data_IF_035496380041
#
_entry.id   IF_035496380041
#
_cell.length_a   1.000
_cell.length_b   1.000
_cell.length_c   1.000
_cell.angle_alpha   90.00
_cell.angle_beta   90.00
_cell.angle_gamma   90.00
#
_symmetry.space_group_name_H-M   'P 1'
#
loop_
_entity.id
_entity.type
_entity.pdbx_description
1 polymer ?
#
# COMPACT_ATOMS: atom_id res chain seq x y z
N UNK A 1 -14.09 -18.68 6.29
CA UNK A 1 -13.25 -18.58 5.28
C UNK A 1 -12.57 -17.54 6.30
N UNK A 2 -11.02 -17.74 6.59
CA UNK A 2 -10.05 -17.10 7.24
C UNK A 2 -9.72 -15.75 6.71
N UNK A 3 -10.09 -14.60 7.49
CA UNK A 3 -9.75 -13.36 6.87
C UNK A 3 -8.11 -13.30 6.23
N UNK A 4 -8.31 -12.12 4.96
CA UNK A 4 -7.32 -11.57 4.38
C UNK A 4 -6.43 -10.22 5.08
N UNK A 5 -4.94 -10.27 4.83
CA UNK A 5 -4.62 -8.77 4.68
C UNK A 5 -4.08 -8.54 3.24
N UNK A 6 -4.68 -7.52 2.88
CA UNK A 6 -4.02 -6.89 1.60
C UNK A 6 -3.48 -5.68 1.80
N UNK A 7 -1.95 -5.66 1.52
CA UNK A 7 -1.64 -4.84 1.69
C UNK A 7 -0.74 -4.33 0.36
N UNK A 8 -1.36 -2.97 -0.01
CA UNK A 8 -1.31 -2.54 -1.06
C UNK A 8 0.01 -1.27 -0.89
N UNK A 9 0.85 -1.20 -1.94
CA UNK A 9 2.55 -0.13 -1.20
C UNK A 9 2.64 0.10 -3.00
N UNK A 10 3.77 0.85 -3.06
CA UNK A 10 3.85 1.40 -3.93
C UNK A 10 4.37 3.43 -3.86
N UNK A 11 5.16 3.97 -4.71
CA UNK A 11 5.43 5.60 -3.99
C UNK A 11 4.49 6.45 -4.35
N UNK A 12 4.28 7.48 -3.84
CA UNK A 12 3.27 8.06 -3.43
C UNK A 12 2.60 8.45 -5.16
N UNK A 13 1.09 9.08 -5.31
CA UNK A 13 0.73 9.57 -6.73
C UNK A 13 0.37 8.12 -7.61
N UNK A 14 0.46 6.81 -6.85
CA UNK A 14 0.69 5.59 -7.72
C UNK A 14 -0.83 5.36 -7.77
N UNK A 15 -2.21 5.91 -7.21
CA UNK A 15 -3.09 5.34 -7.17
C UNK A 15 -3.65 4.80 -6.10
N UNK A 16 -2.56 4.03 -4.93
CA UNK A 16 -2.81 3.15 -3.60
C UNK A 16 -4.76 3.23 -3.41
N UNK A 17 -4.61 4.46 -2.93
CA UNK A 17 -5.74 4.86 -2.24
C UNK A 17 -6.98 4.97 -3.09
N UNK A 18 -7.08 5.27 -4.10
CA UNK A 18 -8.13 4.70 -5.23
C UNK A 18 -8.68 3.22 -5.41
N UNK A 19 -7.41 2.51 -5.43
CA UNK A 19 -7.39 0.87 -5.72
C UNK A 19 -7.92 0.31 -3.99
N UNK A 20 -7.93 0.60 -3.22
CA UNK A 20 -7.89 0.86 -1.96
C UNK A 20 -9.71 0.47 -1.69
N UNK A 21 -9.79 1.85 -2.13
CA UNK A 21 -10.87 2.13 -1.82
C UNK A 21 -12.46 1.01 -2.49
N UNK A 22 -11.94 1.02 -4.10
CA UNK A 22 -12.37 -0.17 -4.86
C UNK A 22 -12.67 -1.43 -4.95
N UNK A 23 -11.37 -2.04 -3.65
CA UNK A 23 -10.83 -3.07 -3.37
C UNK A 23 -11.76 -3.52 -2.16
N UNK A 24 -11.92 -2.60 -1.17
CA UNK A 24 -13.04 -2.96 -0.23
C UNK A 24 -13.99 -3.26 -0.18
N UNK A 25 -14.92 -2.45 -1.12
CA UNK A 25 -16.26 -2.05 -1.54
C UNK A 25 -15.82 -3.27 -2.50
N UNK A 26 -15.17 -4.11 -3.10
CA UNK A 26 -15.83 -4.88 -3.99
C UNK A 26 -15.75 -6.20 -2.93
N UNK A 27 -15.26 -6.14 -1.85
CA UNK A 27 -14.58 -7.24 -1.30
C UNK A 27 -16.53 -7.40 -0.08
N UNK A 28 -16.70 -5.89 0.45
CA UNK A 28 -17.87 -5.90 1.06
C UNK A 28 -19.01 -6.48 0.25
N UNK A 29 -19.28 -6.44 -1.00
CA UNK A 29 -20.24 -6.50 -2.20
C UNK A 29 -20.55 -7.81 -1.79
N UNK A 30 -19.83 -8.99 -1.88
CA UNK A 30 -19.47 -10.34 -1.10
C UNK A 30 -19.87 -11.05 -0.01
N UNK A 31 -20.40 -9.51 0.32
CA UNK A 31 -20.81 -10.28 1.92
C UNK A 31 -19.66 -10.32 3.19
N UNK A 32 -18.76 -10.12 2.81
CA UNK A 32 -17.25 -9.90 3.88
C UNK A 32 -17.84 -8.43 4.46
N UNK A 33 -16.61 -9.16 5.75
CA UNK A 33 -16.26 -7.80 6.81
C UNK A 33 -15.19 -7.63 5.99
N UNK A 34 -14.92 -6.00 5.83
CA UNK A 34 -13.80 -5.72 5.28
C UNK A 34 -13.28 -4.36 5.53
N UNK A 35 -12.30 -4.07 6.60
CA UNK A 35 -12.11 -2.89 7.09
C UNK A 35 -10.53 -2.02 5.86
N UNK A 36 -11.14 -0.88 5.74
CA UNK A 36 -9.77 -0.09 5.07
C UNK A 36 -9.33 0.38 5.83
N UNK A 37 -7.95 0.42 5.92
CA UNK A 37 -6.94 1.37 6.28
C UNK A 37 -6.24 1.80 5.19
N UNK A 38 -5.40 3.88 5.19
CA UNK A 38 -5.10 4.36 4.55
C UNK A 38 -3.74 4.65 5.38
N UNK A 39 -2.50 5.12 5.22
CA UNK A 39 -1.52 5.09 5.84
C UNK A 39 -1.45 7.26 5.85
N UNK A 40 -2.11 8.02 4.96
CA UNK A 40 -2.43 9.20 5.54
C UNK A 40 -3.32 9.97 6.53
N UNK A 41 -4.31 8.71 6.51
CA UNK A 41 -5.44 8.70 7.63
C UNK A 41 -4.49 8.50 8.90
N UNK A 42 -3.91 7.13 8.84
CA UNK A 42 -3.78 6.35 10.10
C UNK A 42 -2.66 7.69 10.66
N UNK A 43 -1.42 8.24 10.07
CA UNK A 43 -0.78 9.24 10.85
C UNK A 43 -1.24 10.42 10.94
N UNK A 44 -2.83 11.15 10.88
CA UNK A 44 -3.49 12.14 10.94
C UNK A 44 -3.80 11.39 12.31
N UNK A 45 -4.79 10.57 12.33
CA UNK A 45 -5.11 9.74 13.42
C UNK A 45 -4.37 9.68 14.82
N UNK A 46 -2.96 9.22 14.47
CA UNK A 46 -2.16 9.04 15.28
C UNK A 46 -0.91 10.43 15.56
N UNK A 47 -1.04 11.41 15.27
CA UNK A 47 -0.48 12.47 15.13
C UNK A 47 1.16 12.72 14.53
N UNK A 48 1.49 11.24 13.98
CA UNK A 48 3.01 10.73 13.47
C UNK A 48 3.04 12.36 12.52
N UNK A 49 4.67 12.66 13.22
CA UNK A 49 5.26 13.72 12.52
C UNK A 49 6.75 12.95 11.97
N UNK A 50 6.68 11.60 11.93
CA UNK A 50 8.33 10.84 11.59
C UNK A 50 8.22 11.09 9.97
N UNK A 51 9.12 10.84 9.76
CA UNK A 51 10.10 11.51 8.40
C UNK A 51 11.30 10.91 8.34
N UNK A 52 12.48 10.42 8.58
CA UNK A 52 13.05 9.65 8.83
C UNK A 52 13.17 8.21 8.26
N UNK A 53 14.00 7.52 7.80
CA UNK A 53 13.48 6.26 7.09
C UNK A 53 13.28 5.22 8.68
N UNK A 54 14.31 5.17 9.92
CA UNK A 54 13.97 4.68 10.73
C UNK A 54 12.33 4.99 11.73
N UNK A 55 12.02 5.94 11.52
CA UNK A 55 10.81 6.74 12.24
C UNK A 55 9.99 5.80 11.43
N UNK A 56 9.74 6.24 9.89
CA UNK A 56 8.66 5.43 9.27
C UNK A 56 8.95 3.99 8.96
N UNK A 57 10.04 3.21 9.21
CA UNK A 57 9.75 1.66 9.52
C UNK A 57 9.26 1.75 11.03
N UNK A 58 9.43 2.31 11.78
CA UNK A 58 8.81 1.90 12.73
C UNK A 58 7.34 2.06 13.03
N UNK A 59 6.53 3.34 12.61
CA UNK A 59 5.56 3.64 11.97
C UNK A 59 4.82 2.71 10.99
N UNK A 60 5.07 2.24 10.12
CA UNK A 60 5.12 1.03 9.40
C UNK A 60 4.73 -0.05 10.22
N UNK A 61 5.98 -0.53 11.11
CA UNK A 61 5.63 -1.73 11.44
C UNK A 61 4.59 -1.34 12.88
N UNK A 62 4.05 -0.40 13.26
CA UNK A 62 2.59 -0.28 14.27
C UNK A 62 1.12 -0.64 13.38
N UNK A 63 1.42 -0.25 11.72
CA UNK A 63 0.25 -0.45 10.92
C UNK A 63 0.30 -1.98 10.67
N UNK A 64 1.71 -2.52 10.43
CA UNK A 64 1.46 -4.13 10.12
C UNK A 64 1.19 -4.94 11.65
N UNK A 65 1.45 -4.34 12.55
CA UNK A 65 0.39 -5.12 13.67
C UNK A 65 -0.88 -4.89 14.03
N UNK A 66 -1.44 -3.49 13.89
CA UNK A 66 -2.99 -2.99 13.48
C UNK A 66 -3.49 -4.38 12.78
N UNK A 67 -2.86 -4.59 11.30
CA UNK A 67 -3.41 -5.20 10.67
C UNK A 67 -3.38 -6.75 10.80
N UNK A 68 -2.51 -7.02 11.48
CA UNK A 68 -2.79 -8.71 12.39
C UNK A 68 -3.59 -8.88 13.12
N UNK A 69 -3.67 -7.78 14.35
CA UNK A 69 -4.66 -7.75 15.00
C UNK A 69 -6.14 -7.77 14.72
N UNK A 70 -6.30 -7.09 13.80
CA UNK A 70 -7.63 -6.35 13.14
C UNK A 70 -8.22 -8.14 12.04
N UNK A 71 -7.09 -8.81 11.30
CA UNK A 71 -7.26 -9.64 10.82
C UNK A 71 -7.39 -11.31 11.37
N UNK A 72 -6.94 -10.96 12.89
CA UNK A 72 -6.67 -11.99 13.69
C UNK A 72 -8.67 -12.62 14.50
N UNK A 73 -9.02 -10.68 13.82
CA UNK A 73 -10.55 -10.68 14.76
C UNK A 73 -11.38 -11.13 13.86
N UNK A 74 -10.61 -11.56 12.19
CA UNK A 74 -11.82 -12.18 11.51
C UNK A 74 -12.29 -10.99 9.96
N UNK A 75 -11.58 -10.03 10.71
CA UNK A 75 -11.86 -8.92 9.27
C UNK A 75 -10.52 -8.93 8.24
N UNK A 76 -11.40 -8.76 6.91
CA UNK A 76 -10.27 -8.55 5.96
C UNK A 76 -9.69 -7.08 5.84
N UNK A 77 -8.57 -7.01 5.52
CA UNK A 77 -8.05 -5.78 5.89
C UNK A 77 -7.42 -5.58 4.42
N UNK A 78 -7.49 -4.17 4.22
CA UNK A 78 -7.20 -3.53 3.12
C UNK A 78 -6.21 -2.10 3.37
N UNK A 79 -5.42 -2.15 3.45
CA UNK A 79 -4.43 -0.93 3.94
C UNK A 79 -3.49 -0.53 2.31
N UNK A 80 -3.13 0.85 2.22
CA UNK A 80 -2.91 1.17 1.40
C UNK A 80 -1.58 2.61 1.98
N UNK A 81 -0.53 1.92 1.74
CA UNK A 81 0.58 2.79 2.23
C UNK A 81 1.88 2.83 1.38
N UNK A 82 2.77 3.76 2.02
CA UNK A 82 4.04 3.33 0.86
C UNK A 82 4.95 2.10 1.47
N UNK A 83 5.32 2.27 2.87
CA UNK A 83 5.50 0.94 3.56
C UNK A 83 6.99 0.39 2.72
N UNK A 84 7.48 0.50 2.03
CA UNK A 84 8.81 -0.17 1.12
C UNK A 84 9.82 -0.53 1.60
N UNK A 85 9.58 -0.89 2.66
CA UNK A 85 11.04 -1.08 3.44
C UNK A 85 10.92 -2.71 3.54
N UNK A 86 12.17 -3.53 3.47
CA UNK A 86 12.79 -4.74 3.59
C UNK A 86 11.73 -5.41 4.94
N UNK A 87 12.52 -4.76 5.73
CA UNK A 87 11.84 -5.02 7.70
C UNK A 87 10.18 -5.51 7.15
N UNK A 88 9.34 -4.57 6.60
CA UNK A 88 8.09 -4.60 6.90
C UNK A 88 7.52 -5.87 5.63
N UNK A 89 7.91 -6.03 4.73
CA UNK A 89 7.96 -7.13 3.75
C UNK A 89 8.27 -8.51 4.42
N UNK A 90 9.51 -8.83 5.26
CA UNK A 90 9.60 -9.97 5.91
C UNK A 90 8.74 -10.11 6.85
N UNK A 91 8.56 -9.05 7.88
CA UNK A 91 7.81 -9.36 9.60
C UNK A 91 6.61 -9.88 8.68
N UNK A 92 5.55 -8.71 7.94
CA UNK A 92 4.45 -9.12 7.30
C UNK A 92 4.43 -10.35 7.19
N UNK A 93 5.10 -10.53 5.98
CA UNK A 93 4.93 -12.18 5.37
C UNK A 93 5.56 -13.44 6.54
N UNK A 94 6.15 -13.41 7.73
CA UNK A 94 6.16 -14.66 8.78
C UNK A 94 5.00 -14.06 9.28
N UNK A 95 4.25 -13.24 9.82
CA UNK A 95 4.19 -12.84 11.18
C UNK A 95 2.15 -12.45 10.67
N UNK A 96 1.65 -12.43 9.56
CA UNK A 96 -0.18 -11.86 8.74
C UNK A 96 -0.65 -13.19 8.32
N UNK A 97 -1.07 -13.64 8.69
CA UNK A 97 -1.84 -14.73 7.92
C UNK A 97 -2.92 -14.52 6.86
N UNK A 98 -2.46 -15.46 5.73
CA UNK A 98 -3.05 -14.70 4.60
C UNK A 98 -2.88 -13.25 4.06
N UNK A 99 -1.58 -12.96 4.43
CA UNK A 99 -0.80 -12.22 3.59
C UNK A 99 -0.68 -11.86 2.19
N UNK A 100 -1.12 -10.81 1.86
CA UNK A 100 -1.37 -10.49 -0.03
C UNK A 100 -0.56 -9.33 -0.17
N UNK A 101 0.60 -8.96 -0.47
CA UNK A 101 1.23 -7.82 -1.18
C UNK A 101 1.18 -7.73 -2.38
N UNK A 102 0.64 -6.28 -2.75
CA UNK A 102 0.19 -5.93 -4.14
C UNK A 102 0.80 -4.89 -4.15
N UNK A 103 2.13 -4.61 -5.28
CA UNK A 103 2.97 -3.69 -5.39
C UNK A 103 2.46 -3.05 -7.11
N UNK A 104 1.87 -1.49 -6.25
CA UNK A 104 1.97 -0.59 -7.73
C UNK A 104 3.06 -0.01 -8.05
N UNK A 105 3.83 -0.43 -9.45
CA UNK A 105 4.93 0.04 -9.49
C UNK A 105 4.77 0.95 -10.89
N UNK A 106 5.17 2.16 -10.61
CA UNK A 106 5.21 3.31 -11.45
C UNK A 106 6.62 3.81 -11.57
N UNK A 107 6.43 4.19 -12.87
CA UNK A 107 7.81 4.57 -12.89
C UNK A 107 7.85 6.24 -12.06
N UNK A 108 9.25 6.71 -11.85
CA UNK A 108 9.49 8.04 -11.46
C UNK A 108 8.70 8.94 -11.64
N UNK A 109 9.29 9.52 -12.57
CA UNK A 109 9.12 10.41 -13.89
C UNK A 109 7.64 10.44 -14.33
N UNK A 110 6.88 9.57 -14.26
CA UNK A 110 5.24 9.71 -14.15
C UNK A 110 4.65 10.25 -13.19
N UNK A 111 5.42 9.50 -11.65
CA UNK A 111 4.69 10.07 -10.62
C UNK A 111 5.22 11.73 -10.67
N UNK A 112 6.40 11.92 -11.30
CA UNK A 112 6.52 12.97 -10.63
C UNK A 112 5.56 14.41 -11.29
N UNK A 113 5.48 14.06 -12.67
CA UNK A 113 4.27 14.33 -13.53
C UNK A 113 3.03 14.44 -13.21
N UNK A 114 2.72 13.60 -12.32
CA UNK A 114 1.33 13.28 -11.52
C UNK A 114 1.15 14.81 -10.51
N UNK A 115 2.10 14.15 -9.66
CA UNK A 115 2.31 15.10 -8.57
C UNK A 115 1.42 15.76 -7.90
N UNK A 116 0.30 15.11 -7.33
CA UNK A 116 -1.13 15.77 -7.13
C UNK A 116 -1.06 16.59 -5.44
N UNK A 117 -0.12 15.94 -5.09
CA UNK A 117 0.55 16.89 -3.64
C UNK A 117 1.69 17.81 -3.62
N UNK A 118 2.36 18.14 -4.94
CA UNK A 118 3.41 18.46 -4.65
C UNK A 118 4.59 18.48 -4.19
N UNK A 119 4.42 16.96 -3.62
CA UNK A 119 5.85 16.47 -3.00
C UNK A 119 7.22 16.24 -3.68
N UNK A 120 7.24 15.88 -4.90
CA UNK A 120 7.61 15.87 -5.56
C UNK A 120 8.57 17.17 -6.10
N UNK A 121 7.84 17.89 -6.51
CA UNK A 121 8.65 19.37 -6.81
C UNK A 121 9.05 20.15 -5.46
N UNK A 122 8.55 19.72 -4.36
CA UNK A 122 9.00 20.75 -3.14
C UNK A 122 9.98 19.99 -2.61
N UNK A 123 9.98 18.92 -3.01
CA UNK A 123 11.45 17.31 -2.46
C UNK A 123 12.71 18.22 -3.67
N UNK A 124 12.18 18.52 -5.01
CA UNK A 124 13.62 19.48 -5.95
C UNK A 124 13.62 20.16 -5.30
N UNK A 125 12.70 21.31 -5.00
CA UNK A 125 13.37 22.69 -4.59
C UNK A 125 13.67 22.90 -3.06
N UNK A 126 13.99 21.88 -2.29
CA UNK A 126 14.20 21.31 -1.17
C UNK A 126 14.14 22.25 0.19
N UNK A 127 12.59 22.32 -0.53
CA UNK A 127 11.43 22.66 0.90
C UNK A 127 11.15 21.80 2.14
N UNK A 128 11.11 20.46 1.45
CA UNK A 128 11.01 18.92 2.14
C UNK A 128 11.71 17.94 2.13
N UNK A 129 12.42 17.21 2.55
CA UNK A 129 13.53 16.07 2.56
C UNK A 129 12.57 14.55 3.22
N UNK A 130 13.27 13.84 3.10
CA UNK A 130 12.80 12.27 3.44
C UNK A 130 11.33 11.50 2.15
N UNK A 131 11.75 12.14 1.57
CA UNK A 131 10.40 11.71 -0.10
C UNK A 131 11.12 10.22 -0.42
N UNK A 132 10.58 9.27 -0.43
CA UNK A 132 10.23 7.85 -0.39
C UNK A 132 10.84 8.52 -2.21
N UNK A 133 11.55 7.72 -2.64
CA UNK A 133 12.20 7.27 -4.40
C UNK A 133 12.80 8.47 -4.92
N UNK A 134 13.37 9.88 -3.75
CA UNK A 134 13.89 10.66 -3.88
C UNK A 134 15.48 10.48 -3.27
N UNK A 135 15.03 11.25 -2.08
CA UNK A 135 16.35 11.32 -0.82
C UNK A 135 15.92 10.14 -0.28
N UNK A 136 15.36 9.90 -0.03
CA UNK A 136 14.55 8.53 1.07
C UNK A 136 14.99 7.27 0.78
N UNK A 137 16.08 6.47 1.27
CA UNK A 137 16.14 5.19 0.73
C UNK A 137 14.73 4.44 0.80
N UNK A 138 14.38 3.41 0.28
CA UNK A 138 13.71 2.59 -0.52
C UNK A 138 13.84 1.22 -0.60
N UNK A 139 13.05 0.17 0.00
CA UNK A 139 13.02 -1.63 -0.09
C UNK A 139 12.07 -1.24 -1.67
N UNK A 140 12.15 -2.07 -2.90
CA UNK A 140 11.13 -2.61 -3.52
C UNK A 140 10.84 -4.03 -2.87
N UNK A 141 8.89 -4.91 -2.96
CA UNK A 141 8.91 -5.94 -2.78
C UNK A 141 9.67 -6.53 -4.01
N UNK A 142 10.16 -7.81 -3.10
CA UNK A 142 11.13 -8.73 -4.55
C UNK A 142 9.94 -9.94 -5.09
N UNK A 143 9.18 -10.17 -4.41
CA UNK A 143 8.29 -11.31 -4.96
C UNK A 143 6.70 -11.02 -4.13
N UNK A 144 6.15 -9.88 -5.14
CA UNK A 144 4.65 -9.38 -4.35
C UNK A 144 4.08 -10.52 -4.99
N UNK A 145 2.68 -10.90 -4.40
CA UNK A 145 1.80 -11.58 -4.56
C UNK A 145 1.05 -11.17 -6.15
N UNK A 146 1.47 -10.16 -5.83
CA UNK A 146 0.47 -9.11 -7.10
C UNK A 146 1.02 -7.98 -7.74
N UNK A 147 1.53 -7.89 -9.00
CA UNK A 147 2.56 -6.87 -9.16
C UNK A 147 1.89 -6.11 -10.30
N UNK A 148 1.62 -4.75 -10.00
CA UNK A 148 0.59 -3.95 -10.91
C UNK A 148 1.65 -3.00 -11.68
N UNK A 149 2.11 -3.77 -12.53
CA UNK A 149 3.05 -2.31 -13.86
C UNK A 149 2.53 -1.19 -14.42
N UNK A 150 2.84 -0.31 -13.74
CA UNK A 150 2.63 1.02 -14.87
C UNK A 150 2.92 1.03 -16.33
N UNK A 151 1.63 1.39 -17.40
CA UNK A 151 2.19 1.82 -18.51
C UNK A 151 1.17 2.90 -19.36
N UNK A 152 1.49 3.28 -20.55
CA UNK A 152 0.50 4.77 -20.58
C UNK A 152 -0.47 4.49 -21.10
N UNK A 153 -1.10 3.34 -21.56
CA UNK A 153 -2.64 3.02 -21.63
C UNK A 153 -3.20 2.55 -19.99
N UNK A 154 -2.79 2.20 -19.33
CA UNK A 154 -3.25 1.74 -18.26
C UNK A 154 -4.15 3.43 -17.30
N UNK A 155 -5.04 2.65 -17.23
CA UNK A 155 -6.44 3.30 -16.40
C UNK A 155 -6.74 3.23 -14.97
N UNK A 156 -6.86 3.91 -14.59
CA UNK A 156 -7.19 2.61 -12.89
C UNK A 156 -8.24 1.60 -12.43
N UNK A 157 -9.26 1.88 -14.04
CA UNK A 157 -10.02 0.55 -13.93
C UNK A 157 -9.27 -0.71 -14.49
N UNK A 158 -8.79 -0.45 -15.70
CA UNK A 158 -7.94 -1.06 -15.77
C UNK A 158 -6.85 -2.10 -14.73
N UNK A 159 -6.29 -1.33 -13.90
CA UNK A 159 -5.65 -1.85 -12.94
C UNK A 159 -6.35 -2.33 -11.95
N UNK A 160 -8.02 -1.75 -11.60
CA UNK A 160 -8.65 -2.36 -10.77
C UNK A 160 -9.40 -4.25 -10.87
N UNK A 161 -9.05 -4.49 -12.53
CA UNK A 161 -9.41 -5.55 -13.35
C UNK A 161 -8.67 -6.57 -13.09
N UNK A 162 -7.20 -5.92 -13.35
CA UNK A 162 -6.34 -6.87 -13.33
C UNK A 162 -5.40 -7.25 -11.49
N UNK A 163 -6.19 -6.22 -10.74
CA UNK A 163 -6.43 -6.74 -9.29
C UNK A 163 -7.61 -7.89 -9.05
N UNK A 164 -8.79 -7.57 -9.72
CA UNK A 164 -9.66 -8.44 -9.09
C UNK A 164 -9.65 -10.09 -10.10
N UNK A 165 -8.84 -9.87 -10.78
CA UNK A 165 -8.39 -11.15 -11.95
C UNK A 165 -7.69 -12.25 -10.61
N UNK A 166 -6.36 -11.58 -10.06
CA UNK A 166 -5.59 -12.18 -9.35
C UNK A 166 -6.25 -12.61 -7.71
N UNK A 167 -6.84 -11.59 -7.63
CA UNK A 167 -7.83 -11.60 -6.15
C UNK A 167 -8.91 -13.02 -5.90
N UNK A 168 -9.81 -12.62 -7.73
CA UNK A 168 -10.33 -14.28 -7.60
C UNK A 168 -9.53 -15.80 -7.81
N UNK A 169 -8.05 -15.50 -8.13
CA UNK A 169 -7.08 -16.30 -8.05
C UNK A 169 -7.05 -17.19 -7.05
N UNK A 170 -7.22 -15.98 -5.67
CA UNK A 170 -5.99 -15.91 -4.65
C UNK A 170 -7.54 -16.77 -3.72
N UNK A 171 -8.72 -16.45 -3.64
CA UNK A 171 -9.78 -16.84 -3.17
C UNK A 171 -10.36 -18.43 -2.89
N UNK A 172 -10.19 -18.34 -4.85
CA UNK A 172 -10.60 -19.84 -5.21
C UNK A 172 -9.24 -21.27 -5.12
N UNK A 173 -8.31 -20.75 -3.92
CA UNK A 173 -7.40 -21.68 -3.45
C UNK A 173 -7.32 -21.67 -1.92
#
# INVERSE_FOLDING_TARGET
>A
MKSKCYWITGLSATGKTTLSNLLVEYIRSTGKQAIKLDGDELRKVLADKSYTREERVALAMRYSRLCQLLSNQGFDVVIAVIGLFKEIHIWNRENISNYIEIFIDTPLDELKRRDPKGLYKMCESGKIKNVAGIDLRIDFPVNPNIHIKWSDKKTIDSMFNELLEKYVEFNNK
#
